data_IF_352299927119
#
_entry.id   IF_352299927119
#
_cell.length_a   1.000
_cell.length_b   1.000
_cell.length_c   1.000
_cell.angle_alpha   90.00
_cell.angle_beta   90.00
_cell.angle_gamma   90.00
#
_symmetry.space_group_name_H-M   'P 1'
#
loop_
_entity.id
_entity.type
_entity.pdbx_description
1 polymer ?
#
# COMPACT_ATOMS: atom_id res chain seq x y z
N UNK A 1 7.56 -24.14 -10.45
CA UNK A 1 6.41 -23.97 -11.58
C UNK A 1 5.59 -24.18 -10.66
N UNK A 2 4.45 -23.77 -10.74
CA UNK A 2 2.75 -23.87 -10.29
C UNK A 2 2.07 -25.10 -11.27
N UNK A 3 1.96 -26.05 -10.76
CA UNK A 3 0.96 -27.09 -11.52
C UNK A 3 -0.54 -26.66 -12.07
N UNK A 4 -1.39 -27.39 -13.18
CA UNK A 4 -2.93 -26.99 -12.73
C UNK A 4 -2.84 -28.19 -12.05
N UNK A 5 -2.12 -28.95 -10.98
CA UNK A 5 -3.55 -29.77 -10.20
C UNK A 5 -3.08 -29.07 -8.62
N UNK A 6 -2.17 -28.23 -8.82
CA UNK A 6 -1.98 -27.79 -7.31
C UNK A 6 -2.74 -26.46 -7.55
N UNK A 7 -3.12 -25.53 -8.35
CA UNK A 7 -4.11 -24.68 -8.88
C UNK A 7 -5.23 -25.13 -8.40
N UNK A 8 -5.36 -26.12 -9.11
CA UNK A 8 -7.09 -27.23 -8.66
C UNK A 8 -7.29 -27.25 -6.91
N UNK A 9 -6.00 -28.02 -6.45
CA UNK A 9 -6.20 -27.84 -5.24
C UNK A 9 -6.60 -26.50 -4.36
N UNK A 10 -5.53 -25.67 -4.96
CA UNK A 10 -6.23 -24.52 -4.16
C UNK A 10 -7.28 -23.82 -3.95
N UNK A 11 -8.03 -23.60 -5.63
CA UNK A 11 -9.52 -23.13 -5.33
C UNK A 11 -10.11 -24.08 -5.00
N UNK A 12 -10.11 -25.44 -5.01
CA UNK A 12 -11.16 -26.32 -4.03
C UNK A 12 -10.88 -25.81 -2.39
N UNK A 13 -9.98 -25.48 -2.15
CA UNK A 13 -9.63 -25.60 -0.43
C UNK A 13 -9.69 -23.78 -0.35
N UNK A 14 -9.64 -22.74 -1.21
CA UNK A 14 -9.99 -21.21 -0.82
C UNK A 14 -10.96 -21.03 -0.93
N UNK A 15 -11.69 -21.12 -2.05
CA UNK A 15 -12.72 -20.29 -3.35
C UNK A 15 -14.30 -21.32 -2.22
N UNK A 16 -14.29 -21.20 -0.47
CA UNK A 16 -15.30 -22.05 0.06
C UNK A 16 -16.01 -20.57 0.62
N UNK A 17 -17.58 -20.80 0.80
CA UNK A 17 -18.52 -19.71 1.60
C UNK A 17 -17.76 -19.25 3.03
N UNK A 18 -17.09 -19.58 3.75
CA UNK A 18 -16.25 -19.19 4.92
C UNK A 18 -15.27 -18.50 4.59
N UNK A 19 -14.33 -18.56 3.34
CA UNK A 19 -13.36 -17.83 2.98
C UNK A 19 -13.73 -16.46 2.38
N UNK A 20 -14.84 -16.11 1.92
CA UNK A 20 -15.77 -15.41 0.90
C UNK A 20 -16.04 -14.15 1.68
N UNK A 21 -16.54 -12.70 0.85
CA UNK A 21 -17.61 -11.87 1.36
C UNK A 21 -18.21 -11.35 -0.53
N UNK A 22 -19.30 -11.31 -0.04
CA UNK A 22 -19.99 -10.55 -1.31
C UNK A 22 -20.31 -9.36 -0.86
N UNK A 23 -20.29 -7.97 -1.75
CA UNK A 23 -20.40 -7.30 -1.56
C UNK A 23 -21.14 -6.64 -3.64
N UNK A 24 -22.28 -6.17 -3.49
CA UNK A 24 -23.16 -5.90 -4.36
C UNK A 24 -23.46 -4.48 -3.94
N UNK A 25 -23.51 -3.62 -4.85
CA UNK A 25 -24.15 -2.15 -5.60
C UNK A 25 -25.06 -2.36 -6.81
N UNK A 26 -26.49 -1.95 -6.29
CA UNK A 26 -27.07 -2.35 -7.61
C UNK A 26 -28.76 -1.04 -7.59
N UNK A 27 -28.40 -0.73 -8.89
CA UNK A 27 -30.09 0.27 -8.32
C UNK A 27 -31.25 -1.04 -8.48
N UNK A 28 -31.11 -1.67 -7.64
CA UNK A 28 -33.00 -2.47 -7.34
C UNK A 28 -33.10 -2.77 -6.42
N UNK A 29 -34.09 -3.10 -5.86
CA UNK A 29 -35.03 -3.63 -4.46
C UNK A 29 -34.46 -4.43 -3.56
N UNK A 30 -33.59 -3.84 -2.67
CA UNK A 30 -33.09 -4.63 -1.47
C UNK A 30 -33.46 -6.30 -1.56
N UNK A 31 -34.86 -6.07 -1.26
CA UNK A 31 -35.23 -7.38 -1.01
C UNK A 31 -35.23 -8.66 -2.54
N UNK A 32 -35.18 -7.78 -3.37
CA UNK A 32 -34.92 -8.91 -4.81
C UNK A 32 -33.52 -8.62 -4.79
N UNK A 33 -32.94 -8.27 -4.33
CA UNK A 33 -31.11 -8.37 -4.62
C UNK A 33 -30.82 -9.49 -3.35
N UNK A 34 -31.35 -9.75 -2.41
CA UNK A 34 -30.96 -10.78 -1.29
C UNK A 34 -31.57 -12.44 -2.29
N UNK A 35 -32.57 -11.76 -2.46
CA UNK A 35 -33.14 -13.23 -3.05
C UNK A 35 -32.25 -13.86 -4.23
N UNK A 36 -32.36 -12.94 -5.30
CA UNK A 36 -31.35 -13.55 -6.12
C UNK A 36 -30.40 -13.81 -5.73
N UNK A 37 -29.05 -13.27 -4.73
CA UNK A 37 -28.08 -13.40 -4.24
C UNK A 37 -27.95 -14.53 -3.58
N UNK A 38 -29.14 -15.20 -2.53
CA UNK A 38 -29.36 -16.47 -1.50
C UNK A 38 -29.71 -17.26 -2.83
N UNK A 39 -30.43 -17.13 -3.83
CA UNK A 39 -30.55 -18.32 -5.07
C UNK A 39 -29.39 -19.07 -5.29
N UNK A 40 -28.56 -18.06 -5.76
CA UNK A 40 -26.82 -18.18 -6.77
C UNK A 40 -26.46 -18.53 -5.55
N UNK A 41 -25.74 -18.32 -4.27
CA UNK A 41 -25.00 -18.80 -3.14
C UNK A 41 -25.54 -20.14 -2.96
N UNK A 42 -26.99 -20.25 -2.95
CA UNK A 42 -27.62 -21.71 -2.44
C UNK A 42 -27.02 -23.08 -3.63
N UNK A 43 -27.06 -22.49 -5.17
CA UNK A 43 -27.33 -23.06 -6.15
C UNK A 43 -25.39 -23.34 -6.14
N UNK A 44 -25.04 -22.76 -5.63
CA UNK A 44 -23.22 -22.82 -6.02
C UNK A 44 -22.35 -23.50 -4.88
N UNK A 45 -22.62 -23.50 -3.59
CA UNK A 45 -22.33 -23.54 -2.44
C UNK A 45 -23.20 -24.39 -1.36
N UNK A 46 -24.86 -24.42 -2.05
CA UNK A 46 -25.43 -25.52 -0.93
C UNK A 46 -25.88 -24.68 0.44
N UNK A 47 -26.95 -25.21 1.41
CA UNK A 47 -27.42 -24.33 2.32
C UNK A 47 -26.30 -24.60 3.61
N UNK A 48 -24.80 -24.20 3.08
CA UNK A 48 -23.58 -24.48 4.10
C UNK A 48 -24.05 -22.68 5.04
N UNK A 49 -24.16 -22.88 6.25
CA UNK A 49 -24.13 -21.49 7.05
C UNK A 49 -22.09 -21.49 7.21
N UNK A 50 -21.92 -20.69 7.16
CA UNK A 50 -20.70 -20.60 7.24
C UNK A 50 -20.32 -20.07 8.70
N UNK A 51 -19.59 -20.69 9.30
CA UNK A 51 -18.78 -20.52 10.72
C UNK A 51 -17.88 -19.67 10.93
N UNK A 52 -18.11 -18.52 10.67
CA UNK A 52 -16.38 -17.47 10.70
C UNK A 52 -16.06 -17.95 12.18
N UNK A 53 -14.73 -18.68 12.15
CA UNK A 53 -13.65 -18.95 12.91
C UNK A 53 -13.28 -17.28 13.03
N UNK A 54 -12.98 -16.95 14.35
CA UNK A 54 -12.35 -15.49 14.82
C UNK A 54 -10.91 -15.42 14.19
N UNK A 55 -10.75 -15.30 13.50
CA UNK A 55 -8.61 -14.86 13.05
C UNK A 55 -7.87 -14.13 13.79
N UNK A 56 -7.62 -15.41 14.60
CA UNK A 56 -6.34 -14.57 15.57
C UNK A 56 -5.16 -14.07 14.86
N UNK A 57 -5.08 -12.82 15.04
CA UNK A 57 -3.81 -12.43 14.33
C UNK A 57 -2.53 -12.07 14.75
N UNK A 58 -1.26 -12.34 14.44
CA UNK A 58 -0.15 -12.39 15.26
C UNK A 58 0.56 -10.63 15.50
N UNK A 59 0.76 -10.61 16.87
CA UNK A 59 1.21 -9.26 16.59
C UNK A 59 1.93 -8.68 15.47
N UNK A 60 2.23 -7.57 14.73
CA UNK A 60 3.09 -7.03 13.76
C UNK A 60 4.46 -7.57 14.05
N UNK A 61 5.43 -7.87 13.10
CA UNK A 61 7.09 -8.16 13.76
C UNK A 61 7.31 -7.15 13.44
N UNK A 62 8.02 -6.55 14.54
CA UNK A 62 8.73 -5.77 14.55
C UNK A 62 10.13 -5.17 14.42
N UNK A 63 10.82 -5.04 13.35
CA UNK A 63 12.50 -4.73 12.64
C UNK A 63 12.95 -4.49 14.14
N UNK A 64 13.90 -5.44 14.76
CA UNK A 64 14.70 -5.12 15.35
C UNK A 64 16.12 -4.04 15.35
N UNK A 65 16.11 -3.88 13.23
CA UNK A 65 16.88 -3.31 13.25
C UNK A 65 16.81 -2.73 12.07
N UNK A 66 17.72 -1.27 11.72
CA UNK A 66 17.60 -0.68 10.29
C UNK A 66 18.42 -1.01 9.46
N UNK A 67 17.82 -1.74 8.05
CA UNK A 67 18.51 -1.92 7.12
C UNK A 67 18.84 -1.04 6.31
N UNK A 68 19.74 -2.03 5.45
CA UNK A 68 20.47 -0.77 4.75
C UNK A 68 20.94 -1.91 3.63
N UNK A 69 20.50 -2.40 2.04
CA UNK A 69 21.11 -3.46 1.52
C UNK A 69 21.04 -2.46 -0.37
N UNK A 70 22.14 -2.68 -0.99
CA UNK A 70 22.40 -2.35 -2.09
C UNK A 70 22.69 -3.66 -2.89
N UNK A 71 21.57 -3.90 -4.15
CA UNK A 71 21.70 -4.78 -4.96
C UNK A 71 22.30 -4.32 -6.41
N UNK A 72 23.84 -4.61 -6.75
CA UNK A 72 23.84 -4.10 -8.27
C UNK A 72 23.90 -4.88 -9.42
N UNK A 73 23.17 -4.54 -10.24
CA UNK A 73 23.01 -5.28 -11.38
C UNK A 73 23.41 -4.27 -12.94
N UNK A 74 23.41 -5.69 -14.23
CA UNK A 74 23.86 -4.28 -15.16
C UNK A 74 22.69 -3.65 -15.79
N UNK A 75 22.05 -2.11 -15.26
CA UNK A 75 21.37 -1.56 -16.06
C UNK A 75 21.48 -0.12 -15.67
N UNK A 76 21.23 0.80 -16.68
CA UNK A 76 21.87 2.32 -16.75
C UNK A 76 21.11 2.64 -15.12
N UNK A 77 19.78 2.55 -15.17
CA UNK A 77 18.50 3.08 -13.76
C UNK A 77 19.34 2.30 -12.24
N UNK A 78 19.35 3.20 -12.00
CA UNK A 78 19.16 2.80 -10.24
C UNK A 78 18.00 3.40 -9.58
N UNK A 79 17.42 2.56 -8.88
CA UNK A 79 15.97 2.19 -8.23
C UNK A 79 16.37 2.56 -6.79
N UNK A 80 15.75 3.57 -5.87
CA UNK A 80 15.71 2.90 -4.59
C UNK A 80 14.65 3.25 -4.04
N UNK A 81 14.24 2.28 -2.68
CA UNK A 81 13.38 2.39 -1.68
C UNK A 81 13.86 2.95 -0.20
N UNK A 82 13.44 3.86 0.30
CA UNK A 82 13.37 4.38 1.18
C UNK A 82 11.69 4.24 2.25
N UNK A 83 11.91 3.02 3.37
CA UNK A 83 10.62 2.34 3.88
C UNK A 83 10.85 3.10 5.30
N UNK A 84 9.62 2.92 5.76
CA UNK A 84 9.40 2.98 7.43
C UNK A 84 8.09 2.46 7.57
N UNK A 85 8.24 1.89 9.04
CA UNK A 85 6.53 1.45 9.82
C UNK A 85 5.52 3.02 9.61
N UNK A 86 4.44 2.23 9.82
CA UNK A 86 3.14 3.75 9.23
C UNK A 86 1.95 3.44 10.22
N UNK A 87 0.67 4.01 10.75
CA UNK A 87 -0.35 3.55 11.34
C UNK A 87 -0.67 2.49 10.18
N UNK A 88 -1.88 1.46 11.45
CA UNK A 88 -2.66 -0.04 10.94
C UNK A 88 -3.54 1.12 9.81
N UNK A 89 -4.47 0.04 9.59
CA UNK A 89 -5.54 0.65 9.01
C UNK A 89 -6.66 1.19 9.79
N UNK A 90 -6.77 0.39 11.06
CA UNK A 90 -7.69 0.94 12.58
C UNK A 90 -7.44 2.20 12.94
N UNK A 91 -6.11 2.69 12.83
CA UNK A 91 -5.63 4.05 13.80
C UNK A 91 -6.19 5.19 12.59
N UNK A 92 -7.52 4.94 12.44
CA UNK A 92 -7.96 6.28 11.92
C UNK A 92 -7.61 7.06 11.54
N UNK A 93 -7.04 8.79 12.53
CA UNK A 93 -6.83 9.39 12.55
C UNK A 93 -5.45 9.14 12.44
N UNK A 94 -4.70 8.81 12.29
CA UNK A 94 -3.20 9.01 11.86
C UNK A 94 -2.77 8.09 10.69
N UNK A 95 -4.39 7.26 10.42
CA UNK A 95 -3.63 7.02 8.58
C UNK A 95 -4.18 8.02 7.81
N UNK A 96 -5.40 8.75 8.51
CA UNK A 96 -6.08 9.97 7.41
C UNK A 96 -5.03 10.91 7.47
N UNK A 97 -3.86 11.00 8.64
CA UNK A 97 -3.05 12.03 8.79
C UNK A 97 -1.85 11.93 7.72
N UNK A 98 -1.87 10.56 7.48
CA UNK A 98 -0.86 9.81 7.18
C UNK A 98 -0.77 9.94 5.52
N UNK A 99 -1.74 9.44 4.96
CA UNK A 99 -2.34 9.40 4.07
C UNK A 99 -2.13 10.79 3.65
N UNK A 100 -2.61 12.08 3.86
CA UNK A 100 -2.43 13.43 3.89
C UNK A 100 -0.63 13.80 3.48
N UNK A 101 -0.45 13.64 4.53
CA UNK A 101 1.59 13.43 4.30
C UNK A 101 1.99 12.74 3.00
N UNK A 102 1.81 11.69 3.07
CA UNK A 102 2.25 11.38 1.83
C UNK A 102 2.15 11.72 0.51
N UNK A 103 0.77 12.53 0.45
CA UNK A 103 0.31 12.76 -0.66
C UNK A 103 0.90 14.49 -0.96
N UNK A 104 1.52 15.54 0.07
CA UNK A 104 1.89 16.29 -0.22
C UNK A 104 3.39 15.85 -0.19
N UNK A 105 4.05 14.75 0.46
CA UNK A 105 5.09 14.42 0.21
C UNK A 105 5.84 14.22 -1.04
N UNK A 106 5.09 13.46 -1.57
CA UNK A 106 5.41 12.73 -3.15
C UNK A 106 4.33 11.97 -3.28
N UNK A 107 3.00 12.49 -3.93
CA UNK A 107 1.63 11.65 -4.22
C UNK A 107 2.40 11.62 -5.96
N UNK A 108 1.09 11.85 -6.53
CA UNK A 108 1.22 11.64 -7.88
C UNK A 108 0.90 13.25 -8.29
N UNK A 109 0.22 14.18 -7.76
CA UNK A 109 0.42 15.62 -8.38
C UNK A 109 1.58 15.90 -8.56
N UNK A 110 2.30 16.86 -9.48
CA UNK A 110 3.51 17.14 -10.23
C UNK A 110 4.21 18.74 -9.02
N UNK A 111 3.03 19.50 -8.20
CA UNK A 111 3.33 20.11 -6.93
C UNK A 111 3.73 19.63 -5.55
N UNK A 112 3.81 17.65 -5.44
CA UNK A 112 3.99 17.48 -4.08
C UNK A 112 5.63 17.97 -4.13
N UNK A 113 6.41 17.96 -2.67
CA UNK A 113 7.31 18.08 -2.39
C UNK A 113 8.36 17.62 -3.10
N UNK A 114 8.36 16.57 -3.13
CA UNK A 114 9.65 15.41 -3.53
C UNK A 114 9.81 15.82 -5.36
N UNK A 115 8.53 15.73 -5.92
CA UNK A 115 8.63 16.18 -7.53
C UNK A 115 9.57 17.48 -7.49
N UNK A 116 8.64 18.71 -6.66
CA UNK A 116 9.27 19.69 -7.42
C UNK A 116 11.06 19.75 -6.97
N UNK A 117 11.53 18.85 -5.66
CA UNK A 117 12.64 19.31 -5.24
C UNK A 117 13.40 18.48 -6.27
N UNK A 118 13.19 17.11 -6.19
CA UNK A 118 14.26 16.31 -6.90
C UNK A 118 13.60 16.32 -8.67
N UNK A 119 12.90 16.55 -9.02
CA UNK A 119 12.76 16.61 -10.28
C UNK A 119 12.69 17.51 -11.39
N UNK A 120 11.81 18.65 -10.82
CA UNK A 120 11.57 20.31 -11.71
C UNK A 120 12.72 20.83 -11.15
N UNK A 121 13.71 21.01 -9.72
CA UNK A 121 14.46 21.91 -9.59
C UNK A 121 15.86 21.42 -9.71
N UNK A 122 16.10 19.76 -9.52
CA UNK A 122 17.35 19.20 -9.84
C UNK A 122 17.66 18.57 -10.74
N UNK A 123 16.24 18.12 -11.49
CA UNK A 123 16.57 17.33 -12.65
C UNK A 123 17.02 15.82 -12.02
N UNK A 124 17.30 15.25 -10.99
CA UNK A 124 18.02 14.27 -10.43
C UNK A 124 17.38 13.06 -10.83
N UNK A 125 16.25 12.71 -10.83
CA UNK A 125 14.96 11.96 -10.58
C UNK A 125 13.97 11.96 -11.94
N UNK A 126 13.94 10.66 -12.69
CA UNK A 126 12.70 9.95 -13.78
C UNK A 126 11.19 10.22 -13.23
N UNK A 127 11.56 9.97 -12.14
CA UNK A 127 10.23 9.76 -11.39
C UNK A 127 10.69 9.53 -9.67
N UNK A 128 9.73 9.96 -8.64
CA UNK A 128 9.29 9.58 -7.39
C UNK A 128 8.01 9.44 -6.97
N UNK A 129 7.79 8.68 -6.11
CA UNK A 129 6.35 8.36 -6.01
C UNK A 129 6.55 8.26 -4.16
N UNK A 130 5.52 8.40 -3.25
CA UNK A 130 5.14 8.03 -1.80
C UNK A 130 4.61 7.42 -1.51
N UNK A 131 4.32 6.36 -1.16
CA UNK A 131 3.52 5.48 -1.41
C UNK A 131 3.00 5.24 0.34
N UNK A 132 1.71 4.67 0.67
CA UNK A 132 1.16 4.39 1.78
C UNK A 132 0.56 3.21 1.55
N UNK A 133 0.84 2.41 2.29
CA UNK A 133 0.07 0.84 2.25
C UNK A 133 -0.28 0.13 3.63
N UNK A 134 -1.85 0.19 3.97
CA UNK A 134 -2.45 -0.23 4.94
C UNK A 134 -2.72 -1.66 5.29
N UNK A 135 -2.28 -2.28 6.21
CA UNK A 135 -2.78 -3.32 6.68
C UNK A 135 -3.54 -3.06 7.69
N UNK A 136 -3.88 -4.88 8.33
CA UNK A 136 -4.56 -5.10 9.19
C UNK A 136 -3.93 -4.64 10.70
N UNK A 137 -3.10 -4.84 11.00
CA UNK A 137 -2.15 -4.53 11.71
C UNK A 137 -0.75 -3.94 12.19
N UNK A 138 -0.51 -2.80 10.54
CA UNK A 138 0.53 -2.22 10.30
C UNK A 138 0.08 -1.08 9.48
N UNK A 139 0.90 -0.56 9.04
CA UNK A 139 0.88 0.26 7.85
C UNK A 139 2.64 0.13 7.13
N UNK A 140 3.06 0.65 6.16
CA UNK A 140 4.08 0.83 5.48
C UNK A 140 3.82 2.24 5.08
N UNK A 141 5.07 2.85 5.06
CA UNK A 141 5.34 4.27 4.59
C UNK A 141 6.90 3.98 3.40
N UNK A 142 6.36 4.23 2.42
CA UNK A 142 7.42 3.90 1.44
C UNK A 142 7.59 5.18 0.49
N UNK A 143 9.05 5.58 0.11
CA UNK A 143 9.53 6.40 -0.62
C UNK A 143 10.59 5.83 -1.69
N UNK A 144 9.63 6.05 -2.98
CA UNK A 144 10.87 5.66 -4.54
C UNK A 144 10.96 6.08 -5.33
N UNK A 145 11.96 5.94 -5.76
CA UNK A 145 12.39 6.73 -6.99
C UNK A 145 13.15 6.09 -8.01
N UNK A 146 13.57 6.63 -9.27
CA UNK A 146 14.28 6.36 -10.39
C UNK A 146 15.17 7.20 -10.67
N UNK A 147 16.51 6.99 -10.65
CA UNK A 147 17.14 8.21 -11.10
C UNK A 147 18.65 7.01 -11.87
N UNK A 148 19.83 8.16 -12.15
CA UNK A 148 20.92 7.69 -12.63
C UNK A 148 21.64 7.37 -11.33
N UNK A 149 22.94 6.20 -11.48
CA UNK A 149 23.78 6.11 -10.43
C UNK A 149 24.19 6.69 -9.54
N UNK A 150 24.84 7.72 -10.45
CA UNK A 150 25.51 9.12 -9.67
C UNK A 150 24.81 9.53 -8.71
N UNK A 151 23.20 10.26 -9.00
CA UNK A 151 22.45 10.60 -8.50
C UNK A 151 22.00 10.01 -7.45
N UNK A 152 21.86 8.53 -7.13
CA UNK A 152 21.45 7.91 -5.80
C UNK A 152 21.51 8.65 -4.99
N UNK A 153 22.67 8.92 -4.07
CA UNK A 153 23.00 9.13 -2.88
C UNK A 153 22.65 10.65 -2.52
N UNK A 154 22.79 11.66 -3.80
CA UNK A 154 22.04 12.77 -3.96
C UNK A 154 20.63 13.11 -3.53
N UNK A 155 19.73 11.96 -4.17
CA UNK A 155 18.76 12.03 -4.21
C UNK A 155 18.39 11.65 -2.88
N UNK A 156 18.83 10.51 -1.93
CA UNK A 156 18.29 9.94 -0.85
C UNK A 156 18.73 11.06 0.43
N UNK A 157 19.79 11.95 0.33
CA UNK A 157 19.67 12.79 1.04
C UNK A 157 19.07 14.00 0.97
N UNK A 158 18.51 14.36 -0.23
CA UNK A 158 17.44 15.37 -0.43
C UNK A 158 16.11 15.14 0.31
N UNK A 159 16.12 13.47 0.01
CA UNK A 159 14.66 13.22 0.44
C UNK A 159 14.64 13.23 2.18
N UNK A 160 15.83 12.86 2.78
CA UNK A 160 15.68 13.19 4.37
C UNK A 160 15.94 14.19 4.71
N UNK A 161 16.37 15.31 3.99
CA UNK A 161 16.47 16.86 4.34
C UNK A 161 15.15 17.27 3.99
N UNK A 162 14.16 16.93 3.12
CA UNK A 162 12.54 17.45 2.73
C UNK A 162 11.95 16.83 3.87
N UNK A 163 12.40 15.70 4.47
CA UNK A 163 11.26 14.81 5.74
C UNK A 163 11.74 15.78 6.89
N UNK A 164 12.71 16.24 7.13
CA UNK A 164 13.08 16.96 8.01
C UNK A 164 13.18 18.22 8.41
N UNK A 165 12.74 18.52 7.06
CA UNK A 165 12.08 19.86 6.90
C UNK A 165 10.50 20.33 6.77
N UNK A 166 9.62 19.42 6.67
CA UNK A 166 8.04 18.93 7.30
C UNK A 166 7.97 18.67 8.36
N UNK A 167 9.07 17.81 8.67
CA UNK A 167 8.93 17.74 10.61
C UNK A 167 9.29 19.28 11.36
N UNK A 168 9.76 20.10 10.95
CA UNK A 168 9.88 21.21 11.92
C UNK A 168 9.40 22.55 10.80
N UNK A 169 8.77 22.57 9.86
CA UNK A 169 7.68 23.42 9.17
C UNK A 169 6.52 23.41 10.04
N UNK A 170 5.34 24.56 10.84
CA UNK A 170 4.23 24.96 10.62
C UNK A 170 4.09 24.77 9.42
N UNK A 171 3.07 24.37 8.95
CA UNK A 171 2.02 24.03 7.94
C UNK A 171 1.27 25.53 7.95
N UNK A 172 1.26 25.93 7.28
CA UNK A 172 0.26 27.69 6.85
C UNK A 172 -0.89 27.00 6.39
N UNK A 173 -1.76 27.64 6.12
CA UNK A 173 -2.81 27.55 5.58
C UNK A 173 -2.71 27.86 4.19
N UNK A 174 -1.94 28.72 4.01
CA UNK A 174 -1.42 29.01 2.23
C UNK A 174 -0.49 28.17 1.45
N UNK A 175 -0.34 26.82 2.02
CA UNK A 175 0.39 26.16 1.55
C UNK A 175 -0.72 24.49 1.34
#
# INVERSE_FOLDING_TARGET
EITSEELRRFVKEKFVPESMAFTIVADIDEKRMEAAVMKLCSKYFGDRKPEIAPVERPAPIVLANVFNETITRKNHEANAVVGGFAPSLYEEKDRIATVLMSNILGGPAMNSVLNKVLRERYGWVYGVETSYTQYSDTGILTISLGCERENTEKCLMAVNKEILRLQTLELTERK
#
